data_IF_103595717033
#
_entry.id   IF_103595717033
#
_cell.length_a   1.000
_cell.length_b   1.000
_cell.length_c   1.000
_cell.angle_alpha   90.00
_cell.angle_beta   90.00
_cell.angle_gamma   90.00
#
_symmetry.space_group_name_H-M   'P 1'
#
loop_
_entity.id
_entity.type
_entity.pdbx_description
1 polymer ?
#
# COMPACT_ATOMS: atom_id res chain seq x y z
N UNK A 1 10.41 17.59 24.80
CA UNK A 1 10.12 17.57 23.09
C UNK A 1 10.46 16.13 22.45
N UNK A 2 9.37 15.35 21.55
CA UNK A 2 9.76 14.41 21.09
C UNK A 2 10.84 13.74 20.63
N UNK A 3 11.34 13.01 20.87
CA UNK A 3 12.77 12.79 20.06
C UNK A 3 12.70 11.53 19.12
N UNK A 4 11.69 12.14 17.66
CA UNK A 4 11.82 11.50 16.79
C UNK A 4 12.50 10.44 15.95
N UNK A 5 14.21 11.06 16.07
CA UNK A 5 15.09 10.58 15.59
C UNK A 5 15.39 8.82 16.39
N UNK A 6 15.37 9.02 17.88
CA UNK A 6 15.45 7.95 18.93
C UNK A 6 14.48 7.07 18.51
N UNK A 7 13.51 7.65 18.77
CA UNK A 7 12.01 7.00 17.87
C UNK A 7 12.18 5.32 16.83
N UNK A 8 12.67 6.36 15.96
CA UNK A 8 13.19 5.39 14.58
C UNK A 8 14.19 4.73 14.52
N UNK A 9 15.46 5.13 15.95
CA UNK A 9 16.30 4.29 15.76
C UNK A 9 15.76 3.27 16.90
N UNK A 10 15.34 3.19 17.66
CA UNK A 10 14.48 2.12 18.67
C UNK A 10 13.70 1.11 18.44
N UNK A 11 12.94 1.60 16.99
CA UNK A 11 11.57 0.73 16.17
C UNK A 11 12.76 0.11 15.12
N UNK A 12 13.99 0.85 14.70
CA UNK A 12 14.83 -0.32 13.71
C UNK A 12 15.38 -1.38 14.32
N UNK A 13 16.19 -1.06 15.79
CA UNK A 13 16.88 -2.39 16.52
C UNK A 13 16.28 -3.13 17.15
N UNK A 14 14.87 -2.94 17.17
CA UNK A 14 13.27 -4.21 17.42
C UNK A 14 13.73 -5.04 16.39
N UNK A 15 13.46 -4.29 15.30
CA UNK A 15 13.40 -5.47 13.93
C UNK A 15 14.69 -6.01 13.16
N UNK A 16 15.88 -5.15 14.01
CA UNK A 16 17.06 -6.23 14.35
C UNK A 16 17.53 -7.17 14.50
N UNK A 17 16.80 -6.58 16.05
CA UNK A 17 16.86 -7.66 16.93
C UNK A 17 15.96 -8.77 16.88
N UNK A 18 15.31 -8.88 15.72
CA UNK A 18 14.00 -9.82 15.72
C UNK A 18 14.00 -10.44 13.96
N UNK A 19 15.21 -10.27 13.33
CA UNK A 19 15.81 -10.53 11.87
C UNK A 19 15.47 -12.34 11.61
N UNK A 20 15.28 -12.75 13.10
CA UNK A 20 15.23 -14.43 12.71
C UNK A 20 13.58 -15.26 13.14
N UNK A 21 12.96 -13.99 13.70
CA UNK A 21 11.61 -14.46 14.11
C UNK A 21 10.66 -13.56 13.46
N UNK A 22 10.64 -12.78 12.49
CA UNK A 22 9.82 -12.24 12.02
C UNK A 22 9.80 -13.07 10.21
N UNK A 23 8.36 -12.58 9.08
CA UNK A 23 8.62 -13.14 7.95
C UNK A 23 9.80 -12.34 7.31
N UNK A 24 10.18 -13.16 5.92
CA UNK A 24 10.99 -12.13 5.14
C UNK A 24 9.98 -10.98 4.29
N UNK A 25 8.31 -11.62 4.13
CA UNK A 25 7.76 -10.41 3.61
C UNK A 25 8.02 -9.02 4.99
N UNK A 26 7.92 -9.68 6.03
CA UNK A 26 7.61 -8.18 7.32
C UNK A 26 9.07 -7.35 6.99
N UNK A 27 10.27 -7.98 7.11
CA UNK A 27 11.50 -7.37 6.86
C UNK A 27 11.66 -6.93 5.64
N UNK A 28 11.22 -7.43 4.68
CA UNK A 28 11.02 -6.92 3.28
C UNK A 28 10.72 -5.62 3.14
N UNK A 29 9.60 -5.73 3.81
CA UNK A 29 8.81 -4.13 4.00
C UNK A 29 8.86 -3.20 4.51
N UNK A 30 9.33 -3.64 6.22
CA UNK A 30 10.25 -2.41 6.84
C UNK A 30 11.30 -2.06 6.17
N UNK A 31 12.37 -2.56 5.67
CA UNK A 31 13.13 -1.88 5.14
C UNK A 31 13.68 -1.21 3.87
N UNK A 32 12.29 -2.01 2.79
CA UNK A 32 12.29 -1.07 1.51
C UNK A 32 11.60 0.17 2.19
N UNK A 33 11.14 0.28 2.83
CA UNK A 33 10.74 1.49 3.38
C UNK A 33 11.42 2.51 4.75
N UNK A 34 12.59 1.93 5.12
CA UNK A 34 13.53 2.30 6.04
C UNK A 34 14.28 2.88 4.84
N UNK A 35 14.85 2.35 3.63
CA UNK A 35 15.91 2.72 2.68
C UNK A 35 14.71 4.35 2.26
N UNK A 36 13.74 4.07 1.65
CA UNK A 36 12.90 4.86 1.22
C UNK A 36 13.63 6.43 1.67
N UNK A 37 13.89 6.57 2.93
CA UNK A 37 13.58 7.87 3.42
C UNK A 37 15.23 7.69 4.46
N UNK A 38 16.09 6.86 4.55
CA UNK A 38 17.57 6.88 5.16
C UNK A 38 18.54 6.63 4.35
N UNK A 39 18.35 5.88 2.91
CA UNK A 39 18.85 5.16 1.98
C UNK A 39 19.99 4.42 2.58
N UNK A 40 19.32 3.40 3.86
CA UNK A 40 20.37 2.43 4.26
C UNK A 40 20.37 1.08 3.13
N UNK A 41 21.87 0.71 2.60
CA UNK A 41 22.00 -0.40 1.85
C UNK A 41 22.06 -1.38 2.71
N UNK A 42 22.34 -1.59 3.98
CA UNK A 42 22.76 -2.89 4.78
C UNK A 42 21.70 -3.96 4.86
N UNK A 43 20.57 -3.72 4.58
CA UNK A 43 19.58 -4.61 4.08
C UNK A 43 19.53 -5.08 2.45
N UNK A 44 19.80 -4.12 2.10
CA UNK A 44 19.37 -4.41 -0.02
C UNK A 44 19.00 -6.58 0.07
N UNK A 45 20.50 -7.65 0.75
CA UNK A 45 20.19 -8.21 0.02
C UNK A 45 18.48 -9.19 0.59
N UNK A 46 18.31 -8.84 1.74
CA UNK A 46 17.03 -9.24 2.75
C UNK A 46 16.14 -8.91 1.32
N UNK A 47 16.08 -7.74 1.34
CA UNK A 47 14.86 -6.93 0.25
C UNK A 47 15.27 -7.30 -0.84
N UNK A 48 15.77 -7.78 -1.54
CA UNK A 48 16.28 -8.40 -2.86
C UNK A 48 15.20 -9.98 -2.62
N UNK A 49 15.84 -10.50 -1.71
CA UNK A 49 15.14 -11.60 -1.65
C UNK A 49 13.44 -12.06 -1.37
N UNK A 50 13.09 -10.86 -0.61
CA UNK A 50 11.70 -10.67 -0.59
C UNK A 50 10.83 -10.38 -1.87
N UNK A 51 11.26 -9.62 -2.49
CA UNK A 51 11.39 -9.22 -4.10
C UNK A 51 11.33 -10.56 -4.92
N UNK A 52 12.24 -11.19 -4.70
CA UNK A 52 12.33 -12.66 -5.82
C UNK A 52 11.23 -13.83 -5.04
N UNK A 53 11.30 -14.03 -3.88
CA UNK A 53 10.31 -15.18 -3.70
C UNK A 53 8.96 -14.52 -3.73
N UNK A 54 8.40 -13.44 -3.42
CA UNK A 54 7.59 -12.96 -3.24
C UNK A 54 6.88 -12.24 -4.31
N UNK A 55 7.66 -11.82 -5.41
CA UNK A 55 6.90 -11.31 -6.57
C UNK A 55 7.43 -11.65 -7.99
N UNK A 56 9.24 -11.39 -7.82
CA UNK A 56 9.48 -11.90 -9.24
C UNK A 56 9.34 -13.77 -9.45
N UNK A 57 8.64 -14.58 -8.59
CA UNK A 57 9.29 -16.13 -9.28
C UNK A 57 7.27 -15.71 -9.47
N UNK A 58 6.38 -15.35 -8.99
CA UNK A 58 5.48 -15.08 -9.02
C UNK A 58 4.85 -14.44 -10.33
N UNK A 59 5.18 -13.43 -10.50
CA UNK A 59 4.93 -13.29 -12.00
C UNK A 59 5.43 -13.80 -13.20
N UNK A 60 7.11 -14.17 -13.09
CA UNK A 60 6.76 -14.94 -14.28
C UNK A 60 6.04 -16.20 -14.12
N UNK A 61 5.45 -17.12 -13.18
CA UNK A 61 4.21 -18.11 -13.05
C UNK A 61 3.14 -17.41 -13.51
N UNK A 62 2.84 -15.88 -13.48
CA UNK A 62 1.18 -15.59 -13.98
C UNK A 62 1.22 -15.12 -15.01
N UNK A 63 2.45 -14.91 -15.76
CA UNK A 63 2.67 -14.42 -16.72
C UNK A 63 2.16 -15.66 -18.12
N UNK A 64 2.55 -16.78 -17.54
CA UNK A 64 2.00 -17.68 -18.52
C UNK A 64 0.61 -17.72 -18.43
N UNK A 65 0.14 -17.74 -17.27
CA UNK A 65 -1.47 -17.87 -17.20
C UNK A 65 -2.55 -16.65 -17.56
N UNK A 66 -1.66 -15.64 -17.34
CA UNK A 66 -1.99 -14.90 -18.11
C UNK A 66 -2.34 -15.03 -19.82
N UNK A 67 -0.95 -15.33 -20.59
CA UNK A 67 -0.91 -15.34 -21.90
C UNK A 67 -2.02 -16.47 -22.55
N UNK A 68 -1.95 -17.50 -21.31
CA UNK A 68 -3.35 -18.45 -21.79
C UNK A 68 -4.68 -18.28 -21.89
N UNK A 69 -4.78 -16.86 -21.36
CA UNK A 69 -6.42 -16.67 -21.18
C UNK A 69 -7.13 -17.32 -19.80
N UNK A 70 -6.33 -17.62 -18.67
CA UNK A 70 -6.59 -18.39 -17.60
C UNK A 70 -6.80 -17.60 -16.50
N UNK A 71 -7.03 -16.43 -16.43
CA UNK A 71 -7.44 -15.61 -15.10
C UNK A 71 -8.12 -15.62 -14.19
N UNK A 72 -9.28 -16.22 -15.17
CA UNK A 72 -11.26 -16.56 -14.48
C UNK A 72 -10.43 -17.73 -13.73
N UNK A 73 -9.57 -18.72 -13.66
CA UNK A 73 -9.44 -19.70 -13.28
C UNK A 73 -8.48 -19.58 -11.40
N UNK A 74 -8.36 -18.60 -11.20
CA UNK A 74 -7.75 -18.15 -10.24
C UNK A 74 -8.26 -18.45 -8.69
N UNK A 75 -8.40 -19.41 -8.00
CA UNK A 75 -9.10 -19.29 -7.13
C UNK A 75 -8.30 -18.52 -5.75
N UNK A 76 -9.59 -18.26 -4.62
CA UNK A 76 -8.95 -17.69 -3.57
C UNK A 76 -8.12 -19.07 -2.69
N UNK A 77 -7.03 -18.56 -2.34
CA UNK A 77 -6.59 -19.72 -1.23
C UNK A 77 -6.76 -19.43 0.19
N UNK A 78 -7.41 -20.28 0.71
CA UNK A 78 -7.39 -20.62 2.11
C UNK A 78 -9.25 -20.78 2.95
N UNK A 79 -9.54 -20.98 3.73
CA UNK A 79 -10.51 -21.44 4.45
C UNK A 79 -11.70 -20.66 4.58
N UNK A 80 -12.70 -20.26 4.34
CA UNK A 80 -13.81 -19.50 4.38
C UNK A 80 -13.55 -18.47 5.74
N UNK A 81 -13.23 -16.80 5.66
CA UNK A 81 -12.55 -16.47 7.10
C UNK A 81 -14.28 -15.59 7.70
N UNK A 82 -13.88 -15.91 9.17
CA UNK A 82 -15.28 -15.71 9.61
C UNK A 82 -15.62 -13.71 10.01
N UNK A 83 -14.41 -13.38 10.22
CA UNK A 83 -14.22 -11.91 10.36
C UNK A 83 -15.10 -10.73 9.05
N UNK A 84 -16.11 -10.08 9.27
CA UNK A 84 -17.05 -9.58 8.24
C UNK A 84 -16.13 -9.09 7.08
N UNK A 85 -15.04 -8.64 7.10
CA UNK A 85 -14.21 -7.59 6.13
C UNK A 85 -13.81 -8.58 5.67
N UNK A 86 -12.79 -9.89 6.03
CA UNK A 86 -12.51 -10.68 5.45
C UNK A 86 -13.28 -11.41 4.32
N UNK A 87 -14.42 -11.87 5.12
CA UNK A 87 -15.63 -12.42 4.26
C UNK A 87 -16.43 -12.14 3.15
N UNK A 88 -16.19 -10.32 3.21
CA UNK A 88 -16.52 -10.15 2.19
C UNK A 88 -16.02 -9.88 1.06
N UNK A 89 -14.38 -9.71 1.40
CA UNK A 89 -13.47 -10.45 0.28
C UNK A 89 -13.64 -11.09 -0.48
N UNK A 90 -13.86 -11.93 0.12
CA UNK A 90 -13.68 -13.68 0.25
C UNK A 90 -14.81 -13.99 -1.01
N UNK A 91 -15.99 -13.34 -0.85
CA UNK A 91 -17.59 -14.14 -1.65
C UNK A 91 -17.31 -12.69 -2.74
N UNK A 92 -16.74 -11.36 -2.73
CA UNK A 92 -16.18 -10.97 -3.75
C UNK A 92 -15.08 -11.81 -5.04
N UNK A 93 -13.77 -12.11 -4.46
CA UNK A 93 -13.45 -12.28 -5.26
C UNK A 93 -13.23 -13.92 -6.00
N UNK A 94 -14.44 -14.75 -4.88
CA UNK A 94 -15.00 -15.84 -5.35
C UNK A 94 -15.86 -15.80 -6.53
N UNK A 95 -16.56 -14.52 -6.85
CA UNK A 95 -17.42 -14.27 -7.82
C UNK A 95 -16.76 -13.87 -8.88
N UNK A 96 -15.50 -13.04 -8.41
CA UNK A 96 -14.79 -11.79 -9.55
C UNK A 96 -13.28 -12.53 -9.37
N UNK A 97 -12.91 -13.99 -10.08
CA UNK A 97 -11.57 -14.97 -9.79
C UNK A 97 -11.18 -13.94 -10.83
N UNK A 98 -11.31 -13.45 -11.77
CA UNK A 98 -10.37 -12.45 -12.75
C UNK A 98 -9.63 -11.16 -12.02
N UNK A 99 -10.68 -10.54 -11.12
CA UNK A 99 -10.48 -9.25 -10.31
C UNK A 99 -9.27 -9.86 -9.29
N UNK A 100 -9.52 -10.82 -8.33
CA UNK A 100 -8.23 -11.53 -7.82
C UNK A 100 -6.77 -11.47 -8.79
N UNK A 101 -6.88 -12.13 -9.73
CA UNK A 101 -5.72 -12.62 -10.21
C UNK A 101 -5.00 -11.11 -11.05
N UNK A 102 -6.08 -9.87 -11.75
CA UNK A 102 -5.48 -9.16 -11.73
C UNK A 102 -5.13 -7.98 -10.41
N UNK A 103 -5.44 -8.21 -9.35
CA UNK A 103 -5.06 -7.59 -8.21
C UNK A 103 -3.60 -8.35 -7.61
N UNK A 104 -3.04 -9.54 -7.73
CA UNK A 104 -2.25 -10.04 -7.57
C UNK A 104 -1.21 -9.87 -8.56
N UNK A 105 -1.63 -9.98 -10.09
CA UNK A 105 -0.71 -9.47 -10.99
C UNK A 105 -0.10 -8.24 -11.72
N UNK A 106 -0.68 -7.64 -11.19
CA UNK A 106 -0.28 -6.27 -11.55
C UNK A 106 0.51 -5.68 -9.96
N UNK A 107 0.29 -6.39 -8.74
CA UNK A 107 1.28 -5.83 -7.90
C UNK A 107 2.21 -6.37 -8.14
N UNK A 108 2.44 -7.89 -8.64
CA UNK A 108 3.55 -8.63 -8.68
C UNK A 108 4.45 -7.87 -9.85
N UNK A 109 4.04 -7.58 -11.08
CA UNK A 109 4.43 -6.42 -11.72
C UNK A 109 4.81 -5.32 -11.31
N UNK A 110 4.12 -4.49 -10.41
CA UNK A 110 4.83 -3.35 -10.10
C UNK A 110 5.96 -3.02 -9.33
N UNK A 111 5.93 -4.17 -8.40
CA UNK A 111 7.19 -4.34 -7.60
C UNK A 111 8.21 -4.78 -8.42
N UNK A 112 8.14 -5.88 -9.31
CA UNK A 112 9.57 -6.27 -10.09
C UNK A 112 10.00 -5.17 -10.81
N UNK A 113 8.87 -4.40 -11.61
CA UNK A 113 9.74 -3.04 -12.08
C UNK A 113 10.25 -1.76 -11.26
N UNK A 114 9.51 -1.32 -9.95
CA UNK A 114 10.24 -0.88 -8.89
C UNK A 114 11.39 -1.25 -8.48
N UNK A 115 11.89 -2.24 -8.44
CA UNK A 115 12.86 -3.02 -7.97
C UNK A 115 13.90 -3.30 -9.50
N UNK A 116 13.50 -2.84 -10.37
CA UNK A 116 14.82 -2.97 -11.83
C UNK A 116 14.80 -4.23 -12.73
N UNK A 117 13.84 -5.17 -11.82
CA UNK A 117 14.24 -6.64 -12.48
C UNK A 117 12.92 -6.88 -13.76
N UNK A 118 12.40 -6.41 -14.28
CA UNK A 118 11.74 -6.64 -15.58
C UNK A 118 12.50 -6.84 -16.97
N UNK A 119 13.53 -6.40 -17.00
CA UNK A 119 14.48 -7.04 -18.11
C UNK A 119 14.73 -8.40 -18.01
N UNK A 120 14.90 -8.85 -16.20
CA UNK A 120 15.26 -10.06 -16.20
C UNK A 120 14.33 -11.65 -17.10
N UNK A 121 13.06 -11.10 -17.06
CA UNK A 121 11.92 -11.80 -17.65
C UNK A 121 12.30 -12.41 -19.18
N UNK A 122 11.42 -13.14 -20.07
CA UNK A 122 11.50 -13.47 -21.09
C UNK A 122 10.72 -12.09 -21.69
N UNK A 123 11.25 -11.09 -22.41
CA UNK A 123 10.61 -10.39 -23.67
C UNK A 123 9.71 -10.56 -24.51
N UNK A 124 9.93 -11.83 -24.60
CA UNK A 124 8.47 -12.08 -25.70
C UNK A 124 6.88 -12.18 -24.50
N UNK A 125 7.28 -12.76 -23.42
CA UNK A 125 6.25 -12.83 -22.59
C UNK A 125 5.45 -11.34 -22.24
N UNK A 126 6.59 -10.70 -21.66
CA UNK A 126 6.53 -9.21 -21.50
C UNK A 126 5.58 -8.70 -22.80
N UNK A 127 6.09 -8.49 -23.93
CA UNK A 127 5.26 -7.92 -25.08
C UNK A 127 3.95 -8.31 -24.96
N UNK A 128 3.62 -10.13 -25.01
CA UNK A 128 2.38 -10.33 -25.28
C UNK A 128 1.41 -9.76 -23.85
N UNK A 129 2.12 -9.85 -22.96
CA UNK A 129 1.52 -9.75 -21.35
C UNK A 129 0.97 -7.77 -21.63
N UNK A 130 1.68 -7.03 -22.13
CA UNK A 130 1.51 -5.37 -22.15
C UNK A 130 0.30 -5.54 -23.27
N UNK A 131 0.70 -6.13 -24.22
CA UNK A 131 -0.33 -5.62 -25.82
C UNK A 131 -1.95 -6.54 -24.79
N UNK A 132 -1.84 -7.68 -24.22
CA UNK A 132 -3.45 -7.94 -23.34
C UNK A 132 -4.03 -7.14 -22.58
N UNK A 133 -2.77 -6.69 -21.68
CA UNK A 133 -3.53 -5.72 -20.97
C UNK A 133 -4.32 -4.62 -21.44
N UNK A 134 -3.48 -4.19 -22.45
CA UNK A 134 -3.76 -2.90 -23.03
C UNK A 134 -5.63 -2.90 -23.43
N UNK A 135 -5.68 -4.53 -24.03
CA UNK A 135 -7.20 -4.45 -24.67
C UNK A 135 -8.34 -5.10 -23.61
N UNK A 136 -8.32 -4.97 -22.18
CA UNK A 136 -8.97 -5.12 -21.06
C UNK A 136 -9.33 -3.83 -20.57
N UNK A 137 -11.21 -4.22 -20.47
CA UNK A 137 -11.75 -3.13 -20.21
C UNK A 137 -11.34 -2.93 -18.37
N UNK A 138 -10.81 -2.27 -17.70
CA UNK A 138 -10.37 -2.32 -16.59
C UNK A 138 -11.82 -1.21 -15.50
N UNK A 139 -11.64 -0.50 -16.53
CA UNK A 139 -13.07 0.26 -15.74
C UNK A 139 -14.20 -0.47 -15.21
N UNK A 140 -14.78 -1.32 -15.62
CA UNK A 140 -15.85 -2.67 -15.40
C UNK A 140 -15.23 -3.02 -14.44
N UNK A 141 -14.19 -3.72 -13.97
CA UNK A 141 -13.90 -4.31 -13.11
C UNK A 141 -13.04 -4.08 -11.71
N UNK A 142 -12.30 -2.28 -12.03
CA UNK A 142 -12.51 -1.60 -10.60
C UNK A 142 -13.53 -0.31 -10.52
N UNK A 143 -13.99 -0.05 -11.61
CA UNK A 143 -14.59 1.52 -11.20
C UNK A 143 -16.27 0.59 -11.06
N UNK A 144 -16.65 -0.16 -9.96
CA UNK A 144 -18.11 -0.64 -9.55
C UNK A 144 -18.42 -0.02 -8.35
N UNK A 145 -19.52 0.22 -7.80
CA UNK A 145 -19.76 0.26 -6.07
C UNK A 145 -19.28 -0.72 -5.91
N UNK A 146 -19.76 -2.15 -6.31
CA UNK A 146 -19.04 -3.15 -5.34
C UNK A 146 -17.88 -3.35 -5.19
N UNK A 147 -16.59 -2.93 -5.97
CA UNK A 147 -15.13 -3.10 -6.11
C UNK A 147 -14.95 -1.92 -5.04
N UNK A 148 -15.10 -0.93 -4.96
CA UNK A 148 -14.90 0.42 -4.53
C UNK A 148 -15.18 0.03 -2.21
N UNK A 149 -16.46 -0.68 -2.77
CA UNK A 149 -17.03 -0.84 -1.40
C UNK A 149 -15.68 -2.51 -0.70
N UNK A 150 -15.65 -3.39 -1.61
CA UNK A 150 -15.24 -4.63 -0.91
C UNK A 150 -13.59 -4.11 -0.54
N UNK A 151 -12.92 -3.67 -1.36
CA UNK A 151 -11.35 -3.77 -0.93
C UNK A 151 -11.14 -2.60 -2.52
N UNK A 152 -11.10 -1.55 -1.95
CA UNK A 152 -10.62 0.20 -2.56
C UNK A 152 -9.24 0.12 -2.49
N UNK A 153 -8.27 -0.13 -1.55
CA UNK A 153 -7.06 -0.28 -1.06
C UNK A 153 -6.46 -1.25 -2.55
N UNK A 154 -6.88 -2.64 -2.77
CA UNK A 154 -5.98 -3.30 -3.85
C UNK A 154 -6.64 -2.65 -5.08
N UNK A 155 -7.55 -2.19 -4.77
CA UNK A 155 -8.02 -1.64 -5.84
C UNK A 155 -7.58 -0.28 -6.66
N UNK A 156 -7.07 0.66 -5.68
CA UNK A 156 -6.35 1.75 -6.14
C UNK A 156 -5.17 1.42 -6.39
N UNK A 157 -4.46 0.61 -5.81
CA UNK A 157 -3.31 0.20 -5.72
C UNK A 157 -3.10 -0.29 -7.57
N UNK A 158 -3.98 -1.45 -7.97
CA UNK A 158 -4.15 -1.55 -9.24
C UNK A 158 -4.36 -0.89 -10.62
N UNK A 159 -5.03 0.55 -10.00
CA UNK A 159 -5.52 1.00 -11.36
C UNK A 159 -4.24 2.23 -11.38
N UNK A 160 -3.53 2.64 -9.67
CA UNK A 160 -2.77 3.40 -10.08
C UNK A 160 -1.33 2.64 -10.82
N UNK A 161 -0.89 1.66 -10.76
CA UNK A 161 0.08 0.55 -11.11
C UNK A 161 -0.72 0.36 -13.29
N UNK A 162 -1.57 0.08 -13.35
CA UNK A 162 -2.04 0.88 -14.63
C UNK A 162 -1.63 2.48 -15.03
N UNK A 163 -1.79 3.35 -14.43
CA UNK A 163 -1.72 4.51 -14.94
C UNK A 163 0.00 4.93 -15.18
N UNK A 164 0.33 3.79 -14.26
CA UNK A 164 1.75 3.91 -13.82
C UNK A 164 3.07 3.78 -14.75
N UNK A 165 2.38 2.13 -15.41
CA UNK A 165 2.44 1.20 -16.77
C UNK A 165 2.26 1.66 -17.81
N UNK A 166 1.65 3.33 -17.88
CA UNK A 166 0.73 4.17 -19.30
C UNK A 166 0.18 2.82 -20.08
N UNK A 167 -1.07 2.21 -18.96
CA UNK A 167 -2.36 1.23 -18.99
C UNK A 167 -3.20 2.13 -19.16
N UNK A 168 -4.24 2.06 -19.85
CA UNK A 168 -5.75 2.68 -19.18
C UNK A 168 -5.89 3.78 -18.23
N UNK A 169 -4.88 4.80 -18.25
CA UNK A 169 -4.21 5.94 -17.53
C UNK A 169 -5.62 6.59 -16.89
N UNK A 170 -6.46 6.69 -17.93
CA UNK A 170 -7.95 7.34 -17.13
C UNK A 170 -8.55 6.58 -16.09
N UNK A 171 -8.47 5.39 -15.61
CA UNK A 171 -9.62 4.44 -14.69
C UNK A 171 -8.91 4.97 -13.50
N UNK A 172 -7.94 5.43 -12.93
CA UNK A 172 -7.64 5.59 -11.32
C UNK A 172 -8.73 7.28 -11.15
N UNK A 173 -8.54 8.35 -12.20
CA UNK A 173 -9.44 9.29 -12.03
C UNK A 173 -11.00 8.52 -11.75
N UNK A 174 -11.54 7.67 -13.09
CA UNK A 174 -12.82 7.28 -12.92
C UNK A 174 -13.31 6.95 -11.48
N UNK A 175 -12.12 5.78 -11.36
CA UNK A 175 -12.70 5.57 -9.78
C UNK A 175 -12.66 6.07 -8.91
N UNK A 176 -11.71 7.11 -8.40
CA UNK A 176 -11.38 8.02 -7.51
C UNK A 176 -12.76 8.98 -7.35
N UNK A 177 -13.39 9.85 -8.68
CA UNK A 177 -14.97 10.23 -9.01
C UNK A 177 -15.93 8.93 -8.22
N UNK A 178 -15.91 7.96 -8.99
CA UNK A 178 -16.73 7.09 -7.71
C UNK A 178 -16.85 6.73 -6.53
N UNK A 179 -15.72 6.82 -5.95
CA UNK A 179 -15.78 6.83 -4.17
C UNK A 179 -16.11 8.25 -3.56
N UNK A 180 -15.83 9.32 -4.48
CA UNK A 180 -16.30 10.66 -3.77
C UNK A 180 -17.79 10.73 -4.34
N UNK A 181 -18.27 10.22 -5.21
CA UNK A 181 -19.91 10.35 -5.40
C UNK A 181 -20.41 9.09 -4.43
N UNK A 182 -19.86 8.58 -4.17
CA UNK A 182 -20.61 7.09 -3.12
C UNK A 182 -20.34 7.59 -1.91
N UNK A 183 -19.52 8.41 -1.13
CA UNK A 183 -19.25 9.15 0.06
C UNK A 183 -19.44 10.52 0.70
N UNK A 184 -19.60 11.53 -0.60
CA UNK A 184 -19.81 12.71 -0.20
C UNK A 184 -20.43 13.67 -1.39
N UNK A 185 -21.01 12.56 -2.15
CA UNK A 185 -21.98 13.24 -3.65
C UNK A 185 -23.71 12.24 -3.22
N UNK A 186 -23.45 11.93 -2.36
CA UNK A 186 -25.22 11.40 -1.43
C UNK A 186 -25.35 12.03 -0.57
N UNK A 187 -26.47 11.83 0.44
CA UNK A 187 -27.16 12.29 1.29
C UNK A 187 -26.29 11.50 2.64
N UNK A 188 -25.61 10.99 1.83
CA UNK A 188 -25.01 10.53 3.22
C UNK A 188 -24.40 10.57 4.46
N UNK A 189 -24.82 10.53 5.73
CA UNK A 189 -24.56 11.31 6.71
C UNK A 189 -23.49 10.14 7.16
N UNK A 190 -22.00 10.54 7.45
CA UNK A 190 -20.99 9.69 7.23
C UNK A 190 -21.00 9.84 8.96
N UNK A 191 -21.65 10.30 9.48
CA UNK A 191 -21.91 10.39 11.31
C UNK A 191 -22.83 8.91 11.27
N UNK A 192 -23.68 8.39 10.37
CA UNK A 192 -24.26 7.43 10.64
C UNK A 192 -23.71 6.12 10.62
N UNK A 193 -22.37 5.80 9.33
CA UNK A 193 -22.48 5.12 9.14
C UNK A 193 -21.34 4.04 9.85
N UNK A 194 -21.35 3.18 9.57
CA UNK A 194 -20.37 1.87 10.22
C UNK A 194 -18.87 2.43 10.77
N UNK A 195 -18.40 2.32 11.75
CA UNK A 195 -16.88 2.37 12.18
C UNK A 195 -15.62 1.52 11.04
N UNK A 196 -16.53 0.52 10.69
CA UNK A 196 -15.30 -0.10 9.73
C UNK A 196 -16.05 0.41 8.42
N UNK A 197 -17.06 0.70 7.62
CA UNK A 197 -17.29 1.40 6.30
C UNK A 197 -16.49 2.79 6.32
N UNK A 198 -16.30 3.38 7.88
CA UNK A 198 -15.93 4.72 7.81
C UNK A 198 -14.31 4.82 7.36
N UNK A 199 -13.83 3.53 8.01
CA UNK A 199 -12.08 3.06 8.48
C UNK A 199 -12.24 2.66 6.95
N UNK A 200 -12.79 2.04 6.01
CA UNK A 200 -12.96 2.07 4.59
C UNK A 200 -12.86 3.06 3.65
N UNK A 201 -13.12 3.69 4.14
CA UNK A 201 -13.12 5.22 3.21
C UNK A 201 -12.28 6.03 3.19
N UNK A 202 -11.59 5.84 4.86
CA UNK A 202 -10.44 7.05 4.76
C UNK A 202 -8.91 6.28 4.28
N UNK A 203 -9.48 5.00 4.39
CA UNK A 203 -8.29 3.82 3.73
C UNK A 203 -8.26 4.14 2.17
N UNK A 204 -9.00 4.35 1.55
CA UNK A 204 -9.59 4.50 0.37
C UNK A 204 -8.65 5.83 0.17
N UNK A 205 -8.81 6.71 0.79
CA UNK A 205 -8.15 8.13 0.18
C UNK A 205 -6.94 8.29 0.47
N UNK A 206 -6.26 7.15 1.44
CA UNK A 206 -4.48 7.09 1.52
C UNK A 206 -4.06 6.42 0.17
N UNK A 207 -4.91 5.02 -0.02
CA UNK A 207 -4.57 4.37 -1.06
C UNK A 207 -3.94 5.38 -2.51
N UNK A 208 -5.52 5.97 -2.49
CA UNK A 208 -5.31 7.12 -3.70
C UNK A 208 -3.71 7.49 -3.68
N UNK A 209 -3.49 8.78 -2.65
CA UNK A 209 -2.41 9.32 -2.47
C UNK A 209 -0.75 8.49 -2.85
N UNK A 210 -1.03 7.36 -1.78
CA UNK A 210 -0.26 6.09 -1.54
C UNK A 210 0.63 5.53 -2.88
N UNK A 211 -0.78 5.36 -4.06
CA UNK A 211 -0.30 4.64 -5.11
C UNK A 211 -0.45 5.69 -5.94
N UNK A 212 -0.42 7.32 -6.18
CA UNK A 212 0.04 7.94 -7.16
C UNK A 212 1.47 8.25 -6.83
N UNK A 213 1.73 8.36 -5.42
CA UNK A 213 2.88 8.61 -4.85
C UNK A 213 4.21 7.92 -5.51
N UNK A 214 4.15 6.76 -6.22
CA UNK A 214 4.40 5.37 -6.48
C UNK A 214 4.84 4.78 -5.37
N UNK A 215 4.33 4.20 -4.80
CA UNK A 215 4.57 4.11 -2.99
C UNK A 215 5.81 4.99 -2.73
N UNK A 216 5.55 6.04 -2.55
CA UNK A 216 6.64 6.97 -1.34
C UNK A 216 7.69 7.40 -2.32
N UNK A 217 7.78 7.27 -3.69
CA UNK A 217 9.22 7.27 -4.14
C UNK A 217 9.04 8.75 -4.94
N UNK A 218 7.95 9.48 -4.88
CA UNK A 218 7.26 11.06 -5.45
C UNK A 218 6.90 11.37 -4.17
N UNK A 219 6.94 13.37 -3.98
CA UNK A 219 5.73 14.09 -3.53
C UNK A 219 4.72 14.02 -4.75
N UNK A 220 2.92 14.49 -4.46
CA UNK A 220 2.07 14.48 -5.34
C UNK A 220 1.61 15.97 -5.03
N UNK A 221 0.54 15.71 -6.07
CA UNK A 221 -0.33 17.43 -6.01
C UNK A 221 -1.94 16.62 -6.78
N UNK A 222 -2.61 18.03 -6.09
CA UNK A 222 -3.76 17.42 -6.82
C UNK A 222 -4.74 16.80 -6.01
N UNK A 223 -4.72 16.08 -5.44
CA UNK A 223 -5.34 15.11 -4.18
C UNK A 223 -6.32 17.00 -3.31
N UNK A 224 -6.49 17.43 -3.49
CA UNK A 224 -6.86 18.75 -3.30
C UNK A 224 -8.31 18.28 -1.71
N UNK A 225 -9.20 17.79 -2.53
CA UNK A 225 -10.34 17.37 -2.03
C UNK A 225 -10.05 16.02 -0.81
N UNK A 226 -9.04 15.70 -0.84
CA UNK A 226 -8.67 14.36 0.25
C UNK A 226 -7.84 15.09 1.30
N UNK A 227 -7.14 15.97 1.20
CA UNK A 227 -6.63 16.80 1.76
C UNK A 227 -7.23 17.81 2.71
N UNK A 228 -8.37 18.27 2.25
CA UNK A 228 -9.21 19.32 2.85
C UNK A 228 -10.05 18.60 3.66
N UNK A 229 -10.47 16.85 3.18
CA UNK A 229 -11.38 16.10 4.12
C UNK A 229 -10.14 15.70 5.24
N UNK A 230 -9.10 15.57 4.75
CA UNK A 230 -8.16 14.97 6.59
C UNK A 230 -7.96 15.79 7.46
N UNK A 231 -7.86 17.35 6.57
CA UNK A 231 -7.77 18.07 8.10
C UNK A 231 -9.07 18.35 8.33
N UNK A 232 -10.26 18.51 7.47
CA UNK A 232 -11.32 19.28 8.33
C UNK A 232 -11.94 18.19 9.17
N UNK A 233 -11.69 16.96 9.17
CA UNK A 233 -12.28 15.91 9.80
C UNK A 233 -11.26 14.99 10.82
N UNK A 234 -9.90 15.69 11.10
CA UNK A 234 -8.84 15.36 11.56
C UNK A 234 -9.40 14.37 13.30
N UNK A 235 -10.14 15.03 13.87
CA UNK A 235 -10.70 14.66 14.72
C UNK A 235 -11.41 13.47 14.98
N UNK A 236 -12.89 13.35 14.29
CA UNK A 236 -13.76 12.16 13.50
C UNK A 236 -12.44 11.24 12.99
N UNK A 237 -11.19 11.18 12.24
CA UNK A 237 -10.26 10.11 11.97
C UNK A 237 -9.64 9.80 12.50
N UNK A 238 -9.19 10.33 14.11
CA UNK A 238 -8.75 9.85 15.04
C UNK A 238 -9.32 9.35 15.50
N UNK A 239 -10.80 9.15 16.08
CA UNK A 239 -11.29 8.51 16.75
C UNK A 239 -12.26 7.31 16.63
N UNK A 240 -12.58 7.57 14.72
CA UNK A 240 -12.68 6.27 14.49
C UNK A 240 -12.49 5.11 13.61
N UNK A 241 -10.58 5.78 13.57
CA UNK A 241 -9.58 4.95 12.50
C UNK A 241 -8.74 4.30 13.36
N UNK A 242 -8.27 3.11 12.92
CA UNK A 242 -6.80 2.60 13.54
C UNK A 242 -5.55 3.73 13.34
N UNK A 243 -4.49 3.17 14.26
CA UNK A 243 -3.21 4.13 14.45
C UNK A 243 -3.02 3.51 13.11
N UNK A 244 -3.11 2.68 12.48
CA UNK A 244 -2.50 2.22 11.12
C UNK A 244 -2.77 3.29 10.08
N UNK A 245 -4.06 3.58 9.84
CA UNK A 245 -4.97 4.60 8.89
C UNK A 245 -4.31 5.93 9.36
N UNK A 246 -4.20 6.00 10.70
CA UNK A 246 -3.73 7.87 11.26
C UNK A 246 -2.49 7.92 10.98
N UNK A 247 -1.49 6.72 10.97
CA UNK A 247 -0.32 6.92 10.22
C UNK A 247 -0.15 7.44 9.00
N UNK A 248 -0.87 6.46 8.14
CA UNK A 248 -1.37 6.66 6.68
C UNK A 248 -1.60 8.29 6.17
N UNK A 249 -2.41 8.85 7.42
CA UNK A 249 -3.21 9.88 6.87
C UNK A 249 -1.94 11.48 6.65
N UNK A 250 -1.22 10.92 8.25
CA UNK A 250 -0.13 12.17 9.01
C UNK A 250 1.00 12.02 7.19
N UNK A 251 0.98 10.47 6.77
CA UNK A 251 2.27 10.63 5.60
C UNK A 251 1.51 10.74 4.18
N UNK A 252 -0.19 10.91 4.17
CA UNK A 252 -0.39 11.44 2.71
C UNK A 252 0.03 13.02 3.22
N UNK A 253 -0.75 13.58 4.04
CA UNK A 253 -0.33 14.99 4.18
C UNK A 253 1.36 15.76 3.77
N UNK A 254 2.17 14.57 4.35
CA UNK A 254 4.02 14.93 4.07
C UNK A 254 3.79 14.52 2.31
N UNK A 255 3.04 13.48 1.86
CA UNK A 255 3.51 13.00 0.43
C UNK A 255 2.84 14.20 -0.73
N UNK A 256 2.09 15.10 0.12
CA UNK A 256 1.23 16.46 -0.82
C UNK A 256 2.19 17.56 -0.73
N UNK A 257 3.18 17.49 0.31
CA UNK A 257 4.09 18.51 0.64
C UNK A 257 3.68 19.54 1.54
N UNK A 258 2.45 19.03 2.28
CA UNK A 258 1.79 19.69 3.49
C UNK A 258 2.02 20.12 4.87
N UNK A 259 3.28 20.00 4.97
CA UNK A 259 4.33 19.54 6.21
C UNK A 259 4.24 21.25 6.34
N UNK A 260 4.76 21.98 5.75
CA UNK A 260 4.54 23.63 6.34
C UNK A 260 2.99 24.17 6.78
N UNK A 261 1.83 24.16 5.60
CA UNK A 261 1.17 24.57 6.35
C UNK A 261 0.22 24.04 7.20
N UNK A 262 0.33 22.69 7.79
CA UNK A 262 -0.67 21.74 8.07
C UNK A 262 0.47 21.15 9.58
N UNK A 263 1.79 22.09 9.69
CA UNK A 263 2.67 21.61 10.93
C UNK A 263 2.21 21.33 12.28
N UNK A 264 1.37 22.13 12.60
CA UNK A 264 0.29 21.72 13.98
C UNK A 264 0.04 19.73 14.15
N UNK A 265 -0.89 20.32 12.99
CA UNK A 265 -1.79 19.21 12.67
C UNK A 265 -0.75 17.63 12.49
N UNK A 266 0.20 18.07 11.54
CA UNK A 266 1.25 16.57 11.49
C UNK A 266 2.18 16.24 12.86
N UNK A 267 2.66 17.35 13.25
CA UNK A 267 3.32 17.36 14.75
C UNK A 267 2.42 16.43 15.81
N UNK A 268 0.90 17.06 16.00
CA UNK A 268 -0.46 16.27 16.54
C UNK A 268 -0.40 14.64 16.21
N UNK A 269 -0.36 14.79 15.12
CA UNK A 269 -0.56 12.81 14.47
C UNK A 269 0.78 12.05 14.55
N UNK A 270 2.11 12.87 14.43
CA UNK A 270 3.34 12.24 15.06
C UNK A 270 3.05 12.26 16.86
N UNK A 271 3.23 12.69 17.65
CA UNK A 271 3.03 12.74 18.75
C UNK A 271 1.86 11.89 19.79
N UNK A 272 0.95 11.87 18.56
CA UNK A 272 -0.34 10.56 19.30
C UNK A 272 0.00 9.20 18.68
N UNK A 273 0.85 8.98 17.69
CA UNK A 273 1.49 7.58 16.99
C UNK A 273 2.46 7.35 17.96
N UNK A 274 3.18 8.20 18.38
CA UNK A 274 4.33 7.72 19.24
C UNK A 274 3.92 7.50 21.10
N UNK A 275 3.03 8.23 21.17
CA UNK A 275 2.46 8.02 22.40
C UNK A 275 1.90 6.39 22.69
N UNK A 276 1.04 6.56 21.68
CA UNK A 276 0.60 4.98 21.36
C UNK A 276 1.85 3.39 21.21
N UNK A 277 3.10 3.70 20.85
CA UNK A 277 3.99 2.55 20.73
C UNK A 277 3.57 1.86 22.16
N UNK A 278 3.73 0.79 22.52
CA UNK A 278 3.72 -0.40 23.47
C UNK A 278 5.51 -1.28 22.92
N UNK A 279 6.26 -0.54 23.76
CA UNK A 279 7.84 -0.48 23.18
C UNK A 279 7.94 -1.93 24.06
N UNK A 280 7.29 -2.29 25.22
CA UNK A 280 7.77 -3.36 25.96
C UNK A 280 7.27 -5.17 25.02
N UNK A 281 5.89 -4.46 24.64
CA UNK A 281 5.14 -5.46 23.88
C UNK A 281 6.23 -5.60 22.07
N UNK A 282 6.50 -4.55 21.65
CA UNK A 282 7.38 -5.01 20.54
C UNK A 282 8.58 -5.61 20.80
N UNK A 283 9.15 -5.68 22.15
CA UNK A 283 10.46 -6.07 22.05
C UNK A 283 10.50 -7.69 22.03
N UNK A 284 9.46 -8.02 23.40
CA UNK A 284 8.61 -9.22 23.63
C UNK A 284 8.10 -10.15 23.38
N UNK A 285 7.08 -9.75 22.02
CA UNK A 285 5.99 -10.06 21.63
C UNK A 285 6.03 -10.42 20.19
N UNK A 286 6.48 -11.20 19.73
CA UNK A 286 6.64 -11.40 17.96
C UNK A 286 5.49 -11.29 16.89
N UNK A 287 4.20 -12.24 17.55
CA UNK A 287 3.17 -12.18 17.05
C UNK A 287 2.58 -10.29 17.09
N UNK A 288 2.81 -9.63 18.35
CA UNK A 288 2.23 -8.33 18.35
C UNK A 288 2.79 -7.45 16.91
N UNK A 289 4.55 -7.60 17.49
CA UNK A 289 5.50 -6.74 16.04
C UNK A 289 5.04 -7.39 15.00
N UNK A 290 4.67 -8.39 14.44
CA UNK A 290 3.97 -8.85 13.04
C UNK A 290 3.02 -8.15 12.98
N UNK A 291 1.76 -8.53 14.10
CA UNK A 291 0.67 -7.02 13.96
C UNK A 291 1.09 -5.62 13.75
N UNK A 292 1.94 -5.08 14.10
CA UNK A 292 2.40 -4.05 14.18
C UNK A 292 3.29 -3.33 12.64
N UNK A 293 3.87 -4.12 12.06
CA UNK A 293 5.09 -3.95 10.56
C UNK A 293 4.41 -2.89 10.26
N UNK A 294 3.16 -2.99 9.71
CA UNK A 294 2.56 -2.02 8.50
C UNK A 294 2.69 -0.62 9.24
N UNK A 295 1.81 -0.45 9.95
CA UNK A 295 2.02 0.60 11.38
C UNK A 295 3.17 1.35 11.33
N UNK A 296 4.37 0.27 11.56
CA UNK A 296 5.53 1.35 12.23
C UNK A 296 6.36 1.30 11.49
N UNK A 297 6.04 0.92 9.89
CA UNK A 297 7.22 0.85 8.84
C UNK A 297 6.56 2.46 7.97
N UNK A 298 5.24 2.86 7.92
CA UNK A 298 4.92 3.74 7.46
C UNK A 298 5.54 5.03 9.07
N UNK A 299 5.02 4.76 9.74
CA UNK A 299 5.88 5.37 11.03
C UNK A 299 6.86 6.06 10.81
N UNK A 300 8.04 5.04 10.79
CA UNK A 300 9.75 5.50 10.19
C UNK A 300 9.65 6.40 9.07
N UNK A 301 8.78 6.25 8.02
CA UNK A 301 8.56 7.78 6.81
C UNK A 301 7.98 8.42 7.56
N UNK A 302 6.92 8.70 8.22
CA UNK A 302 6.20 9.77 8.48
C UNK A 302 7.16 10.46 9.70
N UNK A 303 8.17 10.27 10.51
CA UNK A 303 9.05 10.68 11.27
C UNK A 303 10.24 11.25 10.70
N UNK A 304 10.29 10.73 9.53
CA UNK A 304 12.00 11.16 9.06
C UNK A 304 11.66 12.25 8.63
N UNK A 305 13.16 13.14 8.69
CA UNK A 305 13.16 14.84 8.18
C UNK A 305 14.30 14.87 6.65
N UNK A 306 13.87 13.75 6.03
CA UNK A 306 14.10 13.54 4.23
C UNK A 306 13.37 14.63 3.13
N UNK A 307 14.03 15.65 3.10
CA UNK A 307 13.55 16.40 1.64
C UNK A 307 13.05 15.86 0.55
N UNK A 308 13.65 14.71 0.12
CA UNK A 308 12.93 13.84 -1.13
C UNK A 308 13.27 12.29 -0.60
N UNK A 309 12.54 11.38 -1.09
CA UNK A 309 12.74 9.86 -1.20
C UNK A 309 13.71 9.54 -1.96
N UNK A 310 14.35 8.55 -1.30
CA UNK A 310 15.68 7.29 -2.08
C UNK A 310 15.04 6.96 -3.35
N UNK A 311 15.06 6.07 -4.12
CA UNK A 311 15.20 5.69 -5.48
C UNK A 311 14.61 4.30 -4.64
N UNK A 312 13.70 3.33 -4.81
CA UNK A 312 14.14 1.80 -4.51
C UNK A 312 15.43 1.04 -5.30
N UNK A 313 15.92 0.37 -4.62
CA UNK A 313 17.03 -0.99 -4.61
C UNK A 313 16.77 -0.84 -6.27
N UNK A 314 17.34 -1.02 -6.50
CA UNK A 314 17.89 -1.67 -8.56
C UNK A 314 18.75 -2.81 -8.22
N UNK A 315 17.69 -3.92 -8.23
CA UNK A 315 18.49 -5.39 -7.84
C UNK A 315 18.85 -5.48 -8.94
N UNK A 316 19.78 -6.81 -8.73
CA UNK A 316 20.84 -7.33 -9.37
C UNK A 316 20.22 -9.59 -9.65
N UNK A 317 21.14 -10.02 -10.02
CA UNK A 317 21.33 -11.24 -10.04
C UNK A 317 22.15 -11.73 -8.53
N UNK A 318 22.98 -10.62 -8.83
CA UNK A 318 23.70 -10.87 -7.69
C UNK A 318 23.41 -10.68 -6.34
N UNK A 319 22.43 -10.02 -6.56
CA UNK A 319 21.58 -9.52 -4.61
C UNK A 319 20.63 -10.37 -4.44
N UNK A 320 20.51 -11.42 -5.33
CA UNK A 320 19.58 -12.58 -5.07
C UNK A 320 20.33 -14.20 -4.36
N UNK A 321 21.49 -14.19 -5.02
CA UNK A 321 22.32 -15.43 -4.99
C UNK A 321 23.92 -15.20 -4.26
#
# INVERSE_FOLDING_TARGET
MVNYKKTVQDLTKIYEDNIWNLSLASLGHYFARHHAVYGLLKYQRLVAWNIYVGYFSRLEKNLHIFIDNKEGETKYKGTKPKKKRKLMRYKFYTQNPATLFFDKFLNEWFYVVKFGLLDKLPKELITKAFSRLKKINFEKIYCTKEAVNQDSSYLFNAVFFLKHLNINKSVAGKCEKLLKQIYLGSQLDLSKISKEEYQSFVYSMTHIIIADSKYYQRFVSGHKWIIDYFVNNIEMIVNRTTLDILAEVGLCLRLCRQDKKYVRLIESIKKQLVAKIKWQKLATDTEYLHKREHTNSILIMLLADNKKFNAPYKLSKNDIF
#
